data_IF_373090709326
#
_entry.id   IF_373090709326
#
_cell.length_a   1.000
_cell.length_b   1.000
_cell.length_c   1.000
_cell.angle_alpha   90.00
_cell.angle_beta   90.00
_cell.angle_gamma   90.00
#
_symmetry.space_group_name_H-M   'P 1'
#
loop_
_entity.id
_entity.type
_entity.pdbx_description
1 polymer ?
#
# COMPACT_ATOMS: atom_id res chain seq x y z
N UNK A 1 -3.44 -27.32 -1.90
CA UNK A 1 -2.34 -26.87 -0.82
C UNK A 1 -3.14 -25.60 -0.69
N UNK A 2 -2.10 -24.94 0.35
CA UNK A 2 -2.32 -23.50 1.35
C UNK A 2 -2.27 -22.17 -0.18
N UNK A 3 -3.19 -21.97 -0.14
CA UNK A 3 -2.99 -20.54 -1.37
C UNK A 3 -1.34 -19.56 -0.97
N UNK A 4 -1.24 -19.29 -1.75
CA UNK A 4 -0.26 -17.85 -1.14
C UNK A 4 -1.14 -16.72 -0.59
N UNK A 5 -0.87 -15.66 0.28
CA UNK A 5 -1.28 -14.84 0.82
C UNK A 5 -0.61 -13.66 0.20
N UNK A 6 -1.75 -12.15 0.14
CA UNK A 6 -1.20 -11.01 -0.79
C UNK A 6 -1.43 -10.30 0.79
N UNK A 7 -0.14 -9.24 1.12
CA UNK A 7 0.17 -8.73 2.12
C UNK A 7 0.68 -7.12 1.44
N UNK A 8 -0.08 -5.95 2.13
CA UNK A 8 0.21 -4.41 1.52
C UNK A 8 1.17 -3.93 2.50
N UNK A 9 1.81 -3.13 2.25
CA UNK A 9 1.98 -1.83 3.32
C UNK A 9 1.63 -0.48 3.00
N UNK A 10 1.08 0.14 3.90
CA UNK A 10 0.36 1.27 3.69
C UNK A 10 0.62 2.45 4.64
N UNK A 11 0.10 3.42 4.19
CA UNK A 11 0.67 4.73 5.46
C UNK A 11 1.41 6.09 4.53
N UNK A 12 0.55 7.09 4.77
CA UNK A 12 1.24 8.36 4.37
C UNK A 12 3.21 8.34 4.04
N UNK A 13 3.25 8.91 3.42
CA UNK A 13 4.86 9.55 2.33
C UNK A 13 5.42 10.02 3.92
N UNK A 14 6.58 8.98 4.00
CA UNK A 14 7.23 9.66 5.07
C UNK A 14 7.45 8.36 6.65
N UNK A 15 6.46 7.57 6.36
CA UNK A 15 6.05 6.39 7.07
C UNK A 15 6.98 5.68 7.90
N UNK A 16 8.18 5.43 6.96
CA UNK A 16 9.14 3.96 7.30
C UNK A 16 9.15 3.03 6.71
N UNK A 17 7.80 3.06 5.46
CA UNK A 17 7.24 1.38 4.81
C UNK A 17 8.83 0.84 4.42
N UNK A 18 9.49 1.74 3.40
CA UNK A 18 10.35 1.19 2.61
C UNK A 18 11.16 0.83 3.10
N UNK A 19 11.82 1.23 4.46
CA UNK A 19 12.98 1.04 5.50
C UNK A 19 12.62 -0.68 6.12
N UNK A 20 11.31 -0.69 6.30
CA UNK A 20 11.18 -2.29 6.23
C UNK A 20 10.39 -3.24 5.56
N UNK A 21 10.08 -2.94 4.52
CA UNK A 21 9.50 -3.92 3.46
C UNK A 21 10.66 -4.89 2.92
N UNK A 22 11.73 -4.19 2.77
CA UNK A 22 12.78 -5.03 2.44
C UNK A 22 12.90 -5.92 3.64
N UNK A 23 13.40 -5.71 4.73
CA UNK A 23 13.36 -6.70 5.75
C UNK A 23 12.06 -7.44 6.16
N UNK A 24 11.18 -6.78 6.30
CA UNK A 24 10.23 -7.83 6.34
C UNK A 24 9.89 -9.02 5.26
N UNK A 25 10.33 -8.96 3.88
CA UNK A 25 10.26 -9.50 2.62
C UNK A 25 11.62 -10.51 2.79
N UNK A 26 12.35 -10.48 3.23
CA UNK A 26 13.89 -11.54 3.35
C UNK A 26 13.68 -12.17 4.74
N UNK A 27 12.32 -11.82 5.70
CA UNK A 27 12.10 -12.96 6.99
C UNK A 27 10.82 -13.39 6.13
N UNK A 28 10.07 -12.77 5.49
CA UNK A 28 9.15 -13.80 5.11
C UNK A 28 9.87 -14.82 3.77
N UNK A 29 10.66 -14.79 3.16
CA UNK A 29 11.17 -15.56 2.18
C UNK A 29 11.97 -16.48 2.79
N UNK A 30 12.76 -16.67 3.72
CA UNK A 30 13.48 -17.45 4.85
C UNK A 30 12.24 -18.36 5.26
N UNK A 31 11.29 -17.95 5.96
CA UNK A 31 10.24 -18.72 5.94
C UNK A 31 9.37 -19.68 5.04
N UNK A 32 9.61 -19.15 3.73
CA UNK A 32 8.97 -19.61 2.98
C UNK A 32 9.48 -20.65 1.88
N UNK A 33 10.67 -20.62 1.92
CA UNK A 33 12.09 -20.97 1.28
C UNK A 33 11.81 -22.96 1.74
N UNK A 34 11.51 -22.98 2.71
CA UNK A 34 10.98 -24.94 3.10
C UNK A 34 9.89 -25.54 2.32
N UNK A 35 8.89 -24.10 2.12
CA UNK A 35 7.95 -24.88 1.43
C UNK A 35 7.77 -24.53 -0.09
N UNK A 36 9.50 -24.15 -0.87
CA UNK A 36 9.54 -23.79 -2.30
C UNK A 36 8.71 -22.70 -2.73
N UNK A 37 8.05 -22.05 -1.74
CA UNK A 37 7.57 -20.91 -1.97
C UNK A 37 8.53 -19.41 -2.30
N UNK A 38 7.86 -18.56 -3.27
CA UNK A 38 8.50 -16.94 -3.13
C UNK A 38 7.36 -15.72 -2.93
N UNK A 39 8.40 -15.00 -2.67
CA UNK A 39 8.17 -13.60 -2.28
C UNK A 39 8.25 -12.53 -3.25
N UNK A 40 6.84 -12.68 -3.78
CA UNK A 40 6.92 -11.49 -5.34
C UNK A 40 6.54 -10.45 -4.59
N UNK A 41 7.46 -9.18 -4.56
CA UNK A 41 7.55 -7.83 -4.02
C UNK A 41 7.25 -7.13 -5.21
N UNK A 42 6.15 -5.51 -4.53
CA UNK A 42 5.22 -5.24 -6.26
C UNK A 42 5.38 -3.42 -5.53
N UNK A 43 4.56 -2.25 -6.05
CA UNK A 43 4.32 -1.80 -5.47
C UNK A 43 2.71 -0.80 -6.77
N UNK A 44 2.53 0.22 -6.10
CA UNK A 44 1.38 0.63 -6.59
C UNK A 44 1.93 2.36 -6.50
N UNK A 45 1.07 3.00 -7.85
CA UNK A 45 0.65 2.88 -8.73
C UNK A 45 2.18 2.17 -9.67
N UNK A 46 2.19 1.29 -10.34
CA UNK A 46 3.79 0.54 -11.39
C UNK A 46 3.44 -0.91 -10.96
N UNK A 47 4.37 -1.53 -11.20
CA UNK A 47 4.50 -3.05 -11.01
C UNK A 47 4.35 -3.91 -12.04
N UNK A 48 4.11 -3.40 -13.38
CA UNK A 48 3.54 -3.44 -14.63
C UNK A 48 4.32 -2.87 -15.50
N UNK A 49 5.10 -3.08 -17.03
CA UNK A 49 5.06 -2.29 -17.89
C UNK A 49 4.64 -0.91 -18.59
N UNK A 50 2.86 -1.40 -18.39
CA UNK A 50 1.87 -0.23 -18.80
C UNK A 50 1.84 0.33 -17.25
N UNK A 51 1.97 -0.28 -16.32
CA UNK A 51 1.52 0.37 -14.78
C UNK A 51 2.84 1.31 -14.70
N UNK A 52 3.98 1.13 -14.66
CA UNK A 52 5.26 2.10 -14.54
C UNK A 52 4.73 3.46 -15.66
N UNK A 53 4.42 3.25 -16.54
CA UNK A 53 3.75 4.38 -17.93
C UNK A 53 2.47 5.16 -17.34
N UNK A 54 1.62 4.64 -16.48
CA UNK A 54 0.65 5.30 -15.59
C UNK A 54 1.28 6.10 -14.76
N UNK A 55 1.93 5.41 -14.04
CA UNK A 55 2.67 5.88 -12.47
C UNK A 55 3.60 7.26 -13.28
N UNK A 56 4.15 7.07 -14.00
CA UNK A 56 4.89 8.64 -15.19
C UNK A 56 3.92 9.86 -14.87
N UNK A 57 2.73 9.47 -15.32
CA UNK A 57 1.59 10.23 -15.67
C UNK A 57 0.52 10.93 -14.10
N UNK A 58 0.73 10.39 -13.69
CA UNK A 58 0.47 10.26 -12.28
C UNK A 58 0.94 10.80 -10.96
N UNK A 59 2.15 10.77 -11.28
CA UNK A 59 3.07 11.42 -10.44
C UNK A 59 3.51 12.70 -10.76
N UNK A 60 3.51 13.21 -12.13
CA UNK A 60 4.26 14.56 -12.67
C UNK A 60 3.35 15.42 -13.40
N UNK A 61 1.42 15.04 -13.93
CA UNK A 61 0.78 15.68 -14.60
C UNK A 61 -0.25 16.05 -13.85
N UNK A 62 -0.67 17.32 -14.12
CA UNK A 62 -2.32 18.15 -13.05
C UNK A 62 -2.96 17.28 -14.01
N UNK A 63 -4.23 16.57 -12.90
CA UNK A 63 -5.70 15.78 -13.46
C UNK A 63 -6.65 15.91 -12.98
N UNK A 64 -7.79 15.79 -13.32
CA UNK A 64 -9.30 15.58 -12.63
C UNK A 64 -9.09 15.13 -11.18
N UNK A 65 -9.58 14.76 -9.99
CA UNK A 65 -9.93 14.04 -9.41
C UNK A 65 -10.25 12.64 -10.15
N UNK A 66 -11.42 12.81 -10.36
CA UNK A 66 -11.72 11.13 -10.96
C UNK A 66 -11.13 11.11 -12.14
N UNK A 67 -10.18 11.52 -13.00
CA UNK A 67 -9.29 10.77 -14.16
C UNK A 67 -8.47 10.29 -12.85
N UNK A 68 -8.02 11.36 -11.76
CA UNK A 68 -6.80 10.42 -11.21
C UNK A 68 -7.20 8.94 -10.79
N UNK A 69 -8.47 8.84 -10.03
CA UNK A 69 -8.95 7.65 -8.94
C UNK A 69 -9.15 6.63 -10.66
N UNK A 70 -9.35 7.03 -11.54
CA UNK A 70 -9.93 5.89 -13.13
C UNK A 70 -8.52 5.33 -13.14
N UNK A 71 -7.47 6.28 -13.39
CA UNK A 71 -5.78 5.48 -13.91
C UNK A 71 -5.56 5.36 -12.72
N UNK A 72 -5.90 5.17 -11.34
CA UNK A 72 -5.31 4.73 -10.09
C UNK A 72 -5.99 2.92 -10.06
N UNK A 73 -6.97 2.76 -10.61
CA UNK A 73 -7.53 1.79 -10.96
C UNK A 73 -7.50 0.87 -12.05
N UNK A 74 -7.08 1.62 -13.10
CA UNK A 74 -6.55 1.09 -14.49
C UNK A 74 -5.50 0.14 -14.09
N UNK A 75 -4.46 0.87 -13.76
CA UNK A 75 -3.29 0.55 -13.52
C UNK A 75 -3.06 -0.69 -12.36
N UNK A 76 -4.04 -0.35 -11.19
CA UNK A 76 -4.19 -1.99 -10.79
C UNK A 76 -5.00 -3.31 -11.43
N UNK A 77 -5.92 -2.87 -12.31
CA UNK A 77 -6.41 -3.89 -12.81
C UNK A 77 -5.33 -4.92 -13.55
N UNK A 78 -4.18 -4.19 -14.37
CA UNK A 78 -3.27 -4.27 -14.84
C UNK A 78 -2.62 -5.32 -14.03
N UNK A 79 -2.55 -5.19 -13.21
CA UNK A 79 -1.08 -5.45 -11.62
C UNK A 79 -2.00 -6.01 -11.07
N UNK A 80 -3.01 -6.62 -11.07
CA UNK A 80 -3.94 -7.80 -11.11
C UNK A 80 -4.03 -8.87 -11.59
N UNK A 81 -3.95 -8.66 -12.61
CA UNK A 81 -3.96 -9.64 -13.92
C UNK A 81 -2.60 -10.22 -14.03
N UNK A 82 -1.49 -9.45 -14.38
CA UNK A 82 -0.11 -9.76 -14.49
C UNK A 82 0.80 -10.07 -13.69
N UNK A 83 0.76 -9.44 -11.97
CA UNK A 83 1.60 -9.59 -10.93
C UNK A 83 0.88 -10.69 -9.82
N UNK A 84 0.13 -9.99 -9.66
CA UNK A 84 -0.96 -10.53 -8.20
C UNK A 84 -1.47 -11.76 -8.43
N UNK A 85 -2.23 -11.98 -9.66
CA UNK A 85 -3.29 -13.10 -9.48
C UNK A 85 -2.50 -14.68 -9.91
N UNK A 86 -1.24 -14.00 -10.91
CA UNK A 86 -0.79 -15.23 -11.34
C UNK A 86 0.54 -15.66 -10.59
N UNK A 87 0.92 -14.61 -9.63
CA UNK A 87 1.93 -15.19 -8.51
C UNK A 87 1.01 -15.92 -7.57
N UNK A 88 0.03 -15.59 -7.08
CA UNK A 88 -0.92 -16.52 -5.90
C UNK A 88 -1.06 -17.22 -6.64
N UNK A 89 -1.68 -17.38 -7.78
CA UNK A 89 -1.98 -18.66 -8.06
C UNK A 89 -0.87 -20.06 -7.99
N UNK A 90 0.03 -19.67 -8.43
CA UNK A 90 1.69 -20.77 -7.96
C UNK A 90 1.67 -20.74 -6.63
N UNK A 91 0.96 -19.98 -5.75
CA UNK A 91 0.83 -20.28 -3.98
C UNK A 91 2.51 -19.21 -3.60
N UNK A 92 2.70 -18.74 -4.65
CA UNK A 92 3.62 -17.52 -4.47
C UNK A 92 2.71 -16.30 -3.47
N UNK A 93 3.52 -16.09 -2.35
CA UNK A 93 3.16 -14.88 -1.66
C UNK A 93 3.81 -13.49 -2.48
N UNK A 94 2.86 -12.19 -1.88
CA UNK A 94 3.01 -11.17 -2.67
C UNK A 94 3.03 -10.21 -1.72
N UNK A 95 3.60 -9.40 -1.54
CA UNK A 95 3.94 -7.89 -0.72
C UNK A 95 3.97 -6.89 -1.54
N UNK A 96 3.01 -6.02 -1.55
CA UNK A 96 2.74 -4.70 -2.53
C UNK A 96 3.32 -3.43 -1.72
N UNK A 97 3.78 -2.26 -2.02
CA UNK A 97 3.69 -0.97 -1.55
C UNK A 97 3.04 -0.35 -1.91
N UNK A 98 1.38 0.02 -1.22
CA UNK A 98 0.62 0.04 -1.32
C UNK A 98 -0.25 -0.74 -2.19
N UNK A 99 -1.83 -0.49 -2.25
CA UNK A 99 -3.29 -1.52 -2.94
C UNK A 99 -3.87 0.16 -2.87
N UNK A 100 -5.30 -0.63 -2.98
CA UNK A 100 -6.57 -0.17 -2.96
C UNK A 100 -6.48 1.42 -1.55
N UNK A 101 -6.40 0.29 -0.50
CA UNK A 101 -6.28 1.41 1.00
C UNK A 101 -5.29 2.88 0.79
N UNK A 102 -4.56 2.37 0.02
CA UNK A 102 -3.67 3.87 -0.44
C UNK A 102 -4.69 4.92 -1.42
N UNK A 103 -5.38 4.01 -2.46
CA UNK A 103 -6.35 5.09 -3.14
C UNK A 103 -7.86 6.00 -2.36
N UNK A 104 -8.14 4.91 -1.50
CA UNK A 104 -9.06 5.68 -0.31
C UNK A 104 -8.78 6.57 0.64
N UNK A 105 -7.40 6.21 1.10
CA UNK A 105 -6.70 6.96 1.32
C UNK A 105 -6.30 8.65 0.81
N UNK A 106 -5.70 8.12 -0.29
CA UNK A 106 -5.11 10.04 -1.03
C UNK A 106 -6.26 10.38 -1.77
N UNK A 107 -6.92 9.55 -2.91
CA UNK A 107 -7.84 10.43 -3.59
C UNK A 107 -9.49 10.56 -2.42
N UNK A 108 -9.61 9.73 -2.22
CA UNK A 108 -11.03 9.85 -0.80
C UNK A 108 -10.63 10.87 0.22
N UNK A 109 -9.66 10.33 1.19
CA UNK A 109 -9.77 11.29 2.32
C UNK A 109 -8.90 12.56 1.49
N UNK A 110 -7.87 12.13 1.49
CA UNK A 110 -7.02 13.61 0.89
C UNK A 110 -7.58 14.30 0.21
N UNK A 111 -7.85 14.23 -1.19
CA UNK A 111 -8.72 14.89 -2.11
C UNK A 111 -10.17 14.90 -2.09
N UNK A 112 -10.65 14.26 -1.27
CA UNK A 112 -11.99 14.50 -0.73
C UNK A 112 -13.01 13.97 -2.15
N UNK A 113 -12.45 12.59 -3.32
CA UNK A 113 -13.26 12.25 -3.76
C UNK A 113 -14.69 11.27 -3.04
N UNK A 114 -15.83 11.13 -3.43
CA UNK A 114 -16.77 10.73 -2.50
C UNK A 114 -16.60 8.89 -2.39
N UNK A 115 -16.67 8.59 -1.30
CA UNK A 115 -16.18 6.84 -1.04
C UNK A 115 -17.05 5.86 -1.67
N UNK A 116 -18.10 5.99 -2.41
CA UNK A 116 -19.05 5.41 -3.02
C UNK A 116 -18.56 5.08 -4.70
N UNK A 117 -17.80 6.45 -4.95
CA UNK A 117 -17.42 6.11 -6.20
C UNK A 117 -16.21 5.38 -6.09
N UNK A 118 -15.51 5.47 -5.21
CA UNK A 118 -13.97 4.31 -5.32
C UNK A 118 -14.48 3.20 -4.78
N UNK A 119 -15.86 2.68 -3.91
CA UNK A 119 -16.25 1.68 -3.90
C UNK A 119 -16.73 0.84 -4.59
N UNK A 120 -17.30 2.00 -5.90
CA UNK A 120 -17.77 1.11 -6.89
C UNK A 120 -17.06 0.70 -7.77
N UNK A 121 -15.66 1.30 -8.22
CA UNK A 121 -14.33 1.24 -8.42
C UNK A 121 -13.71 0.15 -8.41
N UNK A 122 -13.33 -0.19 -6.45
CA UNK A 122 -13.25 -1.08 -6.07
C UNK A 122 -13.94 -2.45 -6.45
N UNK A 123 -14.95 -2.73 -6.44
CA UNK A 123 -16.13 -3.74 -6.82
C UNK A 123 -15.48 -4.17 -8.31
N UNK A 124 -15.47 -3.43 -8.90
CA UNK A 124 -15.72 -3.54 -10.93
C UNK A 124 -14.04 -3.74 -10.56
N UNK A 125 -13.23 -3.68 -10.47
CA UNK A 125 -11.64 -3.82 -10.51
C UNK A 125 -11.49 -5.21 -9.76
N UNK A 126 -11.51 -5.06 -8.42
CA UNK A 126 -11.35 -6.17 -7.78
C UNK A 126 -12.05 -7.36 -7.16
N UNK A 127 -13.59 -7.38 -8.17
CA UNK A 127 -14.33 -8.54 -7.81
C UNK A 127 -14.02 -8.91 -6.62
N UNK A 128 -13.96 -8.52 -5.34
CA UNK A 128 -13.87 -8.78 -4.03
C UNK A 128 -13.12 -9.08 -3.17
N UNK A 129 -11.42 -9.38 -4.73
CA UNK A 129 -10.28 -9.41 -4.18
C UNK A 129 -9.57 -8.45 -2.97
N UNK A 130 -9.26 -8.95 -2.24
CA UNK A 130 -8.56 -7.92 -0.75
C UNK A 130 -7.46 -8.01 -0.71
N UNK A 131 -6.42 -8.02 -0.05
CA UNK A 131 -5.03 -8.43 1.03
C UNK A 131 -5.93 -9.33 1.98
N UNK A 132 -5.02 -10.08 1.98
CA UNK A 132 -5.18 -10.94 3.60
C UNK A 132 -4.57 -10.57 4.53
N UNK A 133 -3.37 -9.40 4.42
CA UNK A 133 -3.27 -8.84 5.62
C UNK A 133 -2.83 -7.42 4.70
N UNK A 134 -3.62 -6.04 5.48
CA UNK A 134 -2.72 -4.91 5.13
C UNK A 134 -1.76 -4.47 6.44
N UNK A 135 -0.56 -4.62 6.43
CA UNK A 135 0.50 -3.54 7.56
C UNK A 135 0.27 -2.02 7.37
N UNK A 136 -0.33 -1.34 8.27
CA UNK A 136 -0.62 -0.02 8.32
C UNK A 136 0.17 0.99 9.24
N UNK A 137 1.44 1.28 8.56
CA UNK A 137 2.73 1.96 9.49
C UNK A 137 1.67 3.99 9.65
N UNK A 138 1.51 3.61 10.98
CA UNK A 138 0.88 4.69 11.23
C UNK A 138 1.76 5.75 12.20
N UNK A 139 1.46 7.29 11.65
CA UNK A 139 2.68 8.60 11.90
C UNK A 139 1.59 9.07 11.84
N UNK A 140 2.20 10.75 12.86
CA UNK A 140 1.49 12.05 12.72
C UNK A 140 1.91 12.63 11.39
N UNK A 141 1.15 13.63 10.44
CA UNK A 141 1.59 13.93 9.50
C UNK A 141 3.02 14.80 9.40
N UNK A 142 2.92 15.12 10.82
CA UNK A 142 4.09 16.42 11.09
C UNK A 142 5.52 15.74 11.37
N UNK A 143 5.42 14.44 11.96
CA UNK A 143 6.77 13.72 12.01
C UNK A 143 7.25 13.10 10.80
N UNK A 144 5.87 12.57 10.23
CA UNK A 144 6.88 12.23 8.76
C UNK A 144 6.69 13.62 7.48
N UNK A 145 6.67 14.55 7.47
CA UNK A 145 7.03 16.07 7.02
C UNK A 145 8.57 16.09 7.30
N UNK A 146 8.45 16.14 8.51
CA UNK A 146 10.17 16.16 8.99
C UNK A 146 10.82 14.60 8.32
N UNK A 147 10.94 13.53 8.35
CA UNK A 147 11.49 12.85 7.72
C UNK A 147 11.48 12.69 5.83
N UNK A 148 10.93 13.42 5.34
CA UNK A 148 10.41 13.23 3.87
C UNK A 148 11.47 14.74 3.38
N UNK A 149 11.63 16.01 3.74
CA UNK A 149 12.56 17.19 3.74
C UNK A 149 13.99 16.55 3.13
N UNK A 150 14.28 15.63 3.97
CA UNK A 150 15.88 15.09 3.62
C UNK A 150 16.27 14.60 2.17
N UNK A 151 15.44 14.04 1.45
CA UNK A 151 15.82 12.88 0.33
C UNK A 151 15.75 13.23 -1.32
N UNK A 152 14.78 14.23 -1.43
CA UNK A 152 14.34 14.04 -3.13
C UNK A 152 13.25 15.45 -3.45
N UNK A 153 13.62 16.12 -4.60
CA UNK A 153 12.26 17.00 -4.85
C UNK A 153 11.18 16.20 -4.71
N UNK A 154 9.98 16.65 -4.49
CA UNK A 154 8.45 15.81 -4.07
C UNK A 154 7.97 15.67 -5.07
N UNK A 155 7.34 14.22 -5.40
CA UNK A 155 6.13 14.53 -6.63
C UNK A 155 4.78 14.74 -5.96
N UNK A 156 3.82 15.03 -7.19
CA UNK A 156 2.92 15.72 -6.85
C UNK A 156 1.88 15.36 -5.88
N UNK A 157 2.06 13.81 -4.93
CA UNK A 157 1.31 13.42 -3.78
C UNK A 157 2.03 13.83 -3.01
N UNK A 158 4.08 14.15 -2.43
CA UNK A 158 4.71 14.29 -1.73
C UNK A 158 4.61 15.48 -1.46
N UNK A 159 3.70 16.58 -2.24
CA UNK A 159 3.70 18.48 -2.53
C UNK A 159 2.63 18.12 -1.42
N UNK A 160 1.95 17.33 -1.00
CA UNK A 160 0.46 18.26 -0.69
C UNK A 160 0.43 18.45 0.76
N UNK A 161 -0.17 19.25 1.21
CA UNK A 161 -0.22 19.54 2.75
C UNK A 161 -0.89 19.31 3.45
N UNK A 162 -0.15 19.61 4.98
CA UNK A 162 -0.81 18.63 6.43
C UNK A 162 -1.85 18.71 6.35
N UNK A 163 -2.55 19.44 6.23
CA UNK A 163 -4.15 18.74 6.01
C UNK A 163 -4.56 18.20 5.19
N UNK A 164 -4.05 18.19 4.02
CA UNK A 164 -4.24 17.03 3.31
C UNK A 164 -3.61 15.47 3.81
N UNK A 165 -2.41 15.38 4.22
CA UNK A 165 -1.82 14.19 5.06
C UNK A 165 -2.31 14.09 6.48
N UNK A 166 -3.22 14.25 6.85
CA UNK A 166 -4.10 14.54 7.97
C UNK A 166 -5.32 14.01 7.59
N UNK A 167 -5.91 14.48 6.46
CA UNK A 167 -7.30 13.94 5.81
C UNK A 167 -6.49 12.12 5.36
N UNK A 168 -5.67 11.46 4.87
CA UNK A 168 -5.46 10.59 4.30
C UNK A 168 -4.73 9.99 5.29
N UNK A 169 -4.82 9.93 6.56
CA UNK A 169 -4.41 9.41 7.55
C UNK A 169 -5.49 9.07 8.11
N UNK A 170 -6.56 9.91 8.46
CA UNK A 170 -7.49 9.62 9.13
C UNK A 170 -8.42 8.35 8.34
N UNK A 171 -8.42 8.91 6.85
CA UNK A 171 -9.03 7.83 6.18
C UNK A 171 -8.04 6.29 6.33
N UNK A 172 -7.25 6.04 6.22
CA UNK A 172 -6.55 4.74 6.86
C UNK A 172 -6.89 4.35 7.94
N UNK A 173 -7.36 5.25 9.05
CA UNK A 173 -7.21 4.82 10.26
C UNK A 173 -8.83 4.23 10.53
N UNK A 174 -10.33 4.79 9.53
CA UNK A 174 -11.08 4.17 9.51
C UNK A 174 -11.25 2.87 8.66
N UNK A 175 -10.35 2.84 7.68
CA UNK A 175 -10.10 1.42 7.07
C UNK A 175 -9.90 0.41 7.83
N UNK A 176 -9.18 0.65 8.69
CA UNK A 176 -8.54 -0.15 9.82
C UNK A 176 -9.35 -0.26 10.72
N UNK A 177 -10.55 0.30 10.94
CA UNK A 177 -11.53 0.34 11.83
C UNK A 177 -12.36 -0.59 11.50
N UNK A 178 -12.93 -0.50 10.03
CA UNK A 178 -13.91 -1.12 9.25
C UNK A 178 -13.39 -2.72 9.30
N UNK A 179 -12.08 -3.14 8.55
CA UNK A 179 -11.60 -4.29 8.47
C UNK A 179 -10.49 -4.72 9.52
N UNK A 180 -10.77 -4.65 10.93
CA UNK A 180 -9.54 -4.87 12.27
C UNK A 180 -9.09 -6.26 11.57
N UNK A 181 -9.74 -7.92 11.16
CA UNK A 181 -8.88 -8.54 10.96
C UNK A 181 -8.03 -8.41 10.47
N UNK A 182 -8.08 -7.39 9.00
CA UNK A 182 -7.18 -7.37 7.98
C UNK A 182 -5.83 -6.17 8.21
N UNK A 183 -6.04 -5.69 9.07
CA UNK A 183 -5.46 -4.46 9.59
C UNK A 183 -4.36 -4.79 10.62
N UNK A 184 -2.84 -4.75 10.30
CA UNK A 184 -1.81 -4.64 11.55
C UNK A 184 -1.16 -3.30 11.96
N UNK A 185 -1.69 -3.08 12.76
CA UNK A 185 -1.54 -1.00 12.75
C UNK A 185 -0.20 -1.38 13.60
N UNK A 186 0.84 -0.68 12.92
CA UNK A 186 2.83 -0.44 13.77
C UNK A 186 2.88 1.40 13.62
N UNK A 187 2.90 1.43 15.11
CA UNK A 187 3.39 2.51 15.41
C UNK A 187 4.61 3.04 14.83
N UNK A 188 4.50 3.86 14.09
CA UNK A 188 5.60 4.19 13.22
C UNK A 188 6.55 5.30 13.56
N UNK A 189 6.31 6.21 14.75
CA UNK A 189 7.39 7.01 15.78
C UNK A 189 8.07 6.07 16.14
N UNK A 190 8.05 4.83 16.54
CA UNK A 190 9.27 3.87 17.18
C UNK A 190 10.25 3.72 16.71
N UNK A 191 11.12 2.79 17.28
CA UNK A 191 12.74 3.32 16.63
C UNK A 191 12.33 2.09 15.50
N UNK A 192 13.61 1.60 14.35
CA UNK A 192 13.71 0.77 13.77
C UNK A 192 13.87 -0.66 14.90
N UNK A 193 14.58 -0.67 15.17
CA UNK A 193 14.33 -1.91 16.39
C UNK A 193 13.01 -2.68 17.17
N UNK A 194 12.36 -1.47 17.64
CA UNK A 194 11.08 -1.94 18.06
C UNK A 194 10.13 -1.97 16.95
N UNK A 195 9.91 -1.43 15.81
CA UNK A 195 9.16 -1.26 14.50
C UNK A 195 9.54 -2.83 14.26
N UNK A 196 10.52 -3.56 13.80
CA UNK A 196 10.65 -4.65 13.33
C UNK A 196 10.20 -6.15 14.78
N UNK A 197 10.30 -5.46 15.80
CA UNK A 197 9.52 -6.23 16.62
C UNK A 197 8.26 -6.52 16.76
N UNK A 198 7.42 -5.44 16.70
CA UNK A 198 5.67 -5.22 15.79
C UNK A 198 5.88 -6.10 14.95
N UNK A 199 6.91 -6.16 13.73
CA UNK A 199 6.68 -7.05 12.48
C UNK A 199 6.91 -8.25 12.16
N UNK A 200 7.78 -8.93 13.41
CA UNK A 200 8.17 -10.54 14.16
C UNK A 200 6.91 -10.71 14.21
N UNK A 201 6.21 -9.98 14.86
CA UNK A 201 4.32 -10.83 15.82
C UNK A 201 4.01 -10.68 14.54
N UNK A 202 4.02 -9.99 14.03
CA UNK A 202 2.72 -9.76 12.43
C UNK A 202 3.14 -11.05 11.64
N UNK A 203 4.58 -11.32 11.18
CA UNK A 203 5.14 -12.48 10.71
C UNK A 203 4.98 -13.80 11.15
N UNK A 204 4.56 -13.60 12.92
CA UNK A 204 4.74 -15.09 13.29
C UNK A 204 2.75 -15.16 13.41
N UNK A 205 2.12 -14.52 12.88
CA UNK A 205 0.77 -14.68 13.09
C UNK A 205 0.00 -15.07 11.33
N UNK A 206 1.16 -14.80 10.72
CA UNK A 206 0.98 -15.64 9.05
C UNK A 206 0.68 -16.82 8.73
#
# INVERSE_FOLDING_TARGET
>A
MASGKFITFEGIDGAGKTTHLQWFCERLQGRLAAAGRQVVVTREPGGTQLGEKLREILLNQPMDLETEALLMFAARREHLALVIEPALARGDWVVSDRFTDATFAYQGGGRGLPRDKLETLERWVQGGFQPDLTVLFDVAPQVASERRGAVRMPDKFESESDAFFSRTRAEYLRRAEEAPHRFAIVDATRSIPEIRQQLERVLAAL
#
